data_IF_405540385183
#
_entry.id   IF_405540385183
#
_cell.length_a   1.000
_cell.length_b   1.000
_cell.length_c   1.000
_cell.angle_alpha   90.00
_cell.angle_beta   90.00
_cell.angle_gamma   90.00
#
_symmetry.space_group_name_H-M   'P 1'
#
loop_
_entity.id
_entity.type
_entity.pdbx_description
1 polymer ?
#
# COMPACT_ATOMS: atom_id res chain seq x y z
N UNK A 1 3.14 -11.07 -18.50
CA UNK A 1 3.11 -9.47 -18.61
C UNK A 1 2.43 -8.90 -16.41
N UNK A 2 3.76 -9.00 -15.62
CA UNK A 2 3.17 -8.42 -14.38
C UNK A 2 3.01 -7.16 -14.03
N UNK A 3 3.15 -6.29 -14.91
CA UNK A 3 2.53 -4.71 -15.07
C UNK A 3 1.21 -4.43 -14.27
N UNK A 4 1.12 -3.44 -13.31
CA UNK A 4 -0.12 -2.82 -12.75
C UNK A 4 -0.12 -1.75 -13.52
N UNK A 5 -1.33 -1.09 -13.45
CA UNK A 5 -1.67 0.21 -13.62
C UNK A 5 -2.61 0.95 -12.41
N UNK A 6 -2.05 2.07 -12.35
CA UNK A 6 -2.25 3.32 -11.15
C UNK A 6 -2.71 3.97 -11.67
N UNK A 7 -3.68 5.01 -10.95
CA UNK A 7 -4.71 6.38 -11.50
C UNK A 7 -3.53 7.43 -11.10
N UNK A 8 -2.92 8.56 -11.91
CA UNK A 8 -2.49 9.94 -11.63
C UNK A 8 -3.04 9.95 -10.12
N UNK A 9 -4.47 10.06 -9.98
CA UNK A 9 -5.10 10.21 -8.68
C UNK A 9 -4.42 9.59 -7.59
N UNK A 10 -4.30 8.23 -7.55
CA UNK A 10 -4.13 7.27 -6.66
C UNK A 10 -2.44 7.77 -6.02
N UNK A 11 -1.54 7.90 -7.26
CA UNK A 11 -0.34 8.32 -6.87
C UNK A 11 -0.47 9.51 -6.43
N UNK A 12 -1.40 10.62 -6.25
CA UNK A 12 -1.06 12.23 -5.94
C UNK A 12 -1.78 12.11 -4.46
N UNK A 13 -2.21 10.84 -3.71
CA UNK A 13 -2.77 10.62 -3.18
C UNK A 13 -1.74 9.86 -1.83
N UNK A 14 -0.74 9.14 -2.41
CA UNK A 14 0.04 8.53 -1.93
C UNK A 14 1.11 9.15 -1.94
N UNK A 15 1.43 10.12 -2.62
CA UNK A 15 2.34 11.29 -1.81
C UNK A 15 1.69 12.72 -0.78
N UNK A 16 1.00 12.82 -1.24
CA UNK A 16 0.23 13.68 -0.21
C UNK A 16 0.23 13.12 1.19
N UNK A 17 0.08 11.96 1.42
CA UNK A 17 -0.20 11.04 2.71
C UNK A 17 0.95 10.88 3.31
N UNK A 18 2.05 10.57 2.64
CA UNK A 18 3.44 10.12 3.38
C UNK A 18 3.92 11.32 3.57
N UNK A 19 3.52 12.77 2.88
CA UNK A 19 4.13 13.89 3.03
C UNK A 19 3.35 14.62 4.83
N UNK A 20 1.89 14.31 4.67
CA UNK A 20 0.93 14.52 5.98
C UNK A 20 1.16 14.07 6.68
N UNK A 21 1.69 12.51 6.80
CA UNK A 21 2.07 11.61 8.17
C UNK A 21 3.28 12.13 8.59
N UNK A 22 4.62 12.27 7.77
CA UNK A 22 5.68 12.30 8.48
C UNK A 22 5.66 13.35 9.63
N UNK A 23 6.71 12.79 10.64
CA UNK A 23 7.53 12.13 10.48
C UNK A 23 7.17 10.54 10.41
N UNK A 24 5.87 10.50 10.97
CA UNK A 24 5.43 8.98 11.03
C UNK A 24 4.63 8.21 9.67
N UNK A 25 4.68 6.94 9.78
CA UNK A 25 3.98 5.83 8.65
C UNK A 25 3.40 5.90 8.89
N UNK A 26 2.55 6.63 7.24
CA UNK A 26 1.21 6.43 7.15
C UNK A 26 0.75 5.07 6.08
N UNK A 27 -0.40 4.50 6.23
CA UNK A 27 -0.78 3.19 5.93
C UNK A 27 -2.66 3.69 5.41
N UNK A 28 -2.38 2.41 4.99
CA UNK A 28 -4.07 2.20 4.39
C UNK A 28 -3.78 0.84 3.24
N UNK A 29 -5.03 1.37 2.46
CA UNK A 29 -5.65 0.44 1.94
C UNK A 29 -5.38 0.92 -0.33
N UNK A 30 -5.68 -0.06 -1.08
CA UNK A 30 -5.25 0.34 -2.31
C UNK A 30 -6.35 -0.52 -2.74
N UNK A 31 -7.42 0.23 -4.13
CA UNK A 31 -8.76 -0.56 -4.51
C UNK A 31 -8.90 0.16 -6.00
N UNK A 32 -9.19 -0.89 -6.60
CA UNK A 32 -9.68 -0.97 -7.73
C UNK A 32 -9.88 -2.06 -9.11
N UNK A 33 -10.05 -2.65 -9.31
CA UNK A 33 -10.24 -3.93 -10.46
C UNK A 33 -9.62 -4.67 -11.18
N UNK A 34 -9.10 -5.62 -10.93
CA UNK A 34 -7.90 -6.68 -12.02
C UNK A 34 -6.14 -5.88 -11.55
N UNK A 35 -5.67 -5.52 -12.59
CA UNK A 35 -4.29 -4.99 -11.84
C UNK A 35 -4.04 -3.75 -11.90
N UNK A 36 -5.48 -2.73 -11.97
CA UNK A 36 -5.32 -2.21 -11.91
C UNK A 36 -6.18 -0.85 -10.19
N UNK A 37 -5.09 -0.27 -10.01
CA UNK A 37 -5.34 0.86 -8.54
C UNK A 37 -5.83 1.75 -8.86
N UNK A 38 -7.38 2.32 -8.42
CA UNK A 38 -8.00 3.15 -8.93
C UNK A 38 -8.11 4.61 -7.94
N UNK A 39 -8.42 3.79 -6.85
CA UNK A 39 -8.62 4.30 -5.29
C UNK A 39 -7.40 4.37 -3.78
N UNK A 40 -7.22 4.95 -3.63
CA UNK A 40 -6.39 5.39 -1.83
C UNK A 40 -7.12 5.15 -1.04
N UNK A 41 -7.79 4.27 0.16
CA UNK A 41 -8.11 4.63 1.50
C UNK A 41 -6.82 4.63 2.41
N UNK A 42 -6.89 5.80 3.02
CA UNK A 42 -6.24 5.93 4.39
C UNK A 42 -6.86 5.59 5.52
N UNK A 43 -6.18 4.78 6.18
CA UNK A 43 -6.27 4.27 7.77
C UNK A 43 -5.22 4.58 8.25
N UNK A 44 -5.66 4.54 9.89
CA UNK A 44 -5.05 5.19 11.07
C UNK A 44 -3.64 4.11 11.15
N UNK A 45 -2.41 4.22 11.40
CA UNK A 45 -1.43 3.87 12.04
C UNK A 45 -1.55 3.56 13.01
N UNK A 46 -2.20 2.32 13.56
CA UNK A 46 -2.48 1.96 15.15
C UNK A 46 -1.20 1.32 16.17
N UNK A 47 0.24 1.03 15.29
CA UNK A 47 1.32 0.80 15.91
C UNK A 47 1.80 1.83 17.06
N UNK A 48 2.36 1.08 17.96
CA UNK A 48 2.61 1.31 19.28
C UNK A 48 3.94 2.22 18.94
N UNK A 49 5.00 2.23 18.51
CA UNK A 49 5.79 3.04 17.42
C UNK A 49 5.78 3.70 15.97
N UNK A 50 4.86 4.37 16.10
CA UNK A 50 4.04 4.85 14.45
C UNK A 50 4.96 5.54 13.67
N UNK A 51 6.72 5.98 14.59
CA UNK A 51 7.65 6.42 13.58
C UNK A 51 8.61 5.39 12.71
N UNK A 52 8.32 4.50 13.20
CA UNK A 52 9.40 3.39 12.46
C UNK A 52 8.55 2.15 12.11
N UNK A 53 7.22 1.77 12.46
CA UNK A 53 6.51 1.00 12.15
C UNK A 53 5.30 1.19 11.59
N UNK A 54 4.41 0.71 11.08
CA UNK A 54 2.92 0.44 10.83
C UNK A 54 2.33 -0.73 11.30
N UNK A 55 1.00 -0.43 11.73
CA UNK A 55 -0.01 -1.05 11.64
C UNK A 55 -1.13 -0.49 11.39
N UNK A 56 -2.19 -1.24 9.80
CA UNK A 56 -3.53 -0.80 9.55
C UNK A 56 -4.55 -0.68 10.89
N UNK A 57 -5.30 -0.31 11.30
CA UNK A 57 -6.25 -0.35 11.68
C UNK A 57 -7.19 -2.00 11.42
N UNK A 58 -7.54 -2.27 12.68
CA UNK A 58 -7.94 -3.69 11.84
C UNK A 58 -9.34 -3.53 11.96
N UNK A 59 -10.12 -2.74 12.31
CA UNK A 59 -11.40 -2.01 11.63
C UNK A 59 -11.51 -1.68 10.58
N UNK A 60 -10.60 -1.07 9.63
CA UNK A 60 -10.32 -1.07 8.81
C UNK A 60 -10.09 -1.98 7.82
N UNK A 61 -9.25 -2.65 7.76
CA UNK A 61 -9.30 -4.27 7.29
C UNK A 61 -10.43 -4.92 7.05
N UNK A 62 -11.30 -5.06 8.14
CA UNK A 62 -12.59 -5.67 8.37
C UNK A 62 -13.34 -5.20 7.34
N UNK A 63 -13.97 -3.43 7.68
CA UNK A 63 -14.16 -2.91 6.36
C UNK A 63 -14.25 -3.21 5.12
N UNK A 64 -12.84 -3.10 4.96
CA UNK A 64 -12.61 -3.49 3.09
C UNK A 64 -12.87 -4.89 2.53
N UNK A 65 -12.46 -5.39 3.42
CA UNK A 65 -13.03 -7.35 2.97
C UNK A 65 -14.12 -7.22 3.09
N UNK A 66 -14.84 -6.42 3.99
CA UNK A 66 -17.00 -6.59 3.98
C UNK A 66 -17.20 -5.75 2.76
N UNK A 67 -16.88 -4.89 2.13
CA UNK A 67 -16.81 -4.22 1.33
C UNK A 67 -16.23 -4.77 -0.05
N UNK A 68 -15.60 -5.66 -0.41
CA UNK A 68 -15.03 -6.56 -1.01
C UNK A 68 -16.50 -7.25 -1.66
N UNK A 69 -16.18 -7.92 -0.39
CA UNK A 69 -17.56 -9.41 -0.33
C UNK A 69 -18.57 -8.89 -1.14
N UNK A 70 -19.09 -7.68 -0.32
CA UNK A 70 -20.47 -6.92 -0.65
C UNK A 70 -20.75 -6.35 -2.44
N UNK A 71 -19.22 -6.76 -3.20
CA UNK A 71 -19.68 -6.24 -4.23
C UNK A 71 -19.13 -5.08 -4.81
N UNK A 72 -17.92 -4.37 -3.33
CA UNK A 72 -17.47 -2.97 -4.08
C UNK A 72 -16.20 -3.19 -4.93
N UNK A 73 -15.42 -2.53 -4.41
CA UNK A 73 -14.30 -2.56 -5.63
C UNK A 73 -13.41 -3.36 -4.62
N UNK A 74 -12.49 -4.15 -5.63
CA UNK A 74 -11.31 -5.04 -5.14
C UNK A 74 -10.12 -4.72 -4.19
N UNK A 75 -9.82 -5.32 -3.22
CA UNK A 75 -8.74 -5.00 -2.50
C UNK A 75 -8.05 -5.45 -3.17
N UNK A 76 -7.13 -4.44 -3.43
CA UNK A 76 -5.48 -5.03 -4.53
C UNK A 76 -4.28 -4.76 -3.77
N UNK A 77 -4.79 -4.27 -2.51
CA UNK A 77 -3.18 -4.75 -1.95
C UNK A 77 -3.46 -2.96 -0.53
N UNK A 78 -2.42 -2.76 0.23
CA UNK A 78 -1.87 -1.92 0.79
C UNK A 78 -0.52 -1.16 0.69
N UNK A 79 -0.65 0.28 1.54
CA UNK A 79 0.34 0.93 1.54
C UNK A 79 1.34 1.20 2.79
N UNK A 80 1.99 1.95 2.60
CA UNK A 80 2.50 2.55 3.76
C UNK A 80 3.98 3.37 3.32
N UNK A 81 4.48 4.28 4.31
CA UNK A 81 5.57 5.34 4.29
C UNK A 81 6.56 5.14 4.76
N UNK A 82 7.85 5.09 3.96
CA UNK A 82 9.51 5.02 5.21
C UNK A 82 9.49 6.44 5.39
N UNK A 83 9.18 7.64 5.62
CA UNK A 83 9.68 8.59 6.66
C UNK A 83 11.35 8.89 6.35
N UNK A 84 11.87 9.43 5.68
CA UNK A 84 13.74 9.55 5.53
C UNK A 84 14.13 8.19 5.18
N UNK A 85 13.67 7.48 4.41
CA UNK A 85 14.29 5.82 4.00
C UNK A 85 14.04 5.86 2.59
N UNK A 86 13.78 4.56 1.69
CA UNK A 86 13.66 4.27 0.47
C UNK A 86 12.43 3.79 -0.25
N UNK A 87 11.60 3.94 -1.23
CA UNK A 87 11.00 2.88 -1.66
C UNK A 87 10.74 1.59 -2.02
N UNK A 88 11.39 0.86 -0.44
CA UNK A 88 11.84 -0.69 -1.20
C UNK A 88 11.53 -1.29 0.66
N UNK A 89 10.88 -2.33 0.40
CA UNK A 89 10.94 -3.19 1.70
C UNK A 89 11.94 -3.75 2.34
N UNK A 90 11.41 -3.15 3.77
CA UNK A 90 12.28 -3.49 5.01
C UNK A 90 12.45 -4.72 5.48
N UNK A 91 13.32 -5.34 6.08
CA UNK A 91 13.17 -6.59 6.70
C UNK A 91 12.26 -6.48 7.42
N UNK A 92 11.67 -5.53 8.10
CA UNK A 92 10.38 -5.74 8.88
C UNK A 92 9.05 -6.32 8.00
N UNK A 93 8.90 -5.79 7.27
CA UNK A 93 8.31 -5.63 6.02
C UNK A 93 8.22 -6.90 5.26
N UNK A 94 9.52 -7.60 4.62
CA UNK A 94 9.42 -8.97 4.46
C UNK A 94 8.55 -10.55 5.59
N UNK A 95 9.23 -9.51 6.75
CA UNK A 95 8.94 -10.83 7.89
C UNK A 95 7.68 -10.69 8.11
N UNK A 96 6.64 -9.36 7.49
CA UNK A 96 4.96 -9.44 7.94
C UNK A 96 3.75 -9.83 6.48
N UNK A 97 5.63 -9.79 5.51
CA UNK A 97 4.50 -10.49 4.20
C UNK A 97 4.09 -12.03 4.41
N UNK A 98 2.54 -12.16 3.85
CA UNK A 98 1.98 -13.31 3.88
C UNK A 98 2.15 -14.40 3.02
N UNK A 99 2.43 -13.34 1.81
CA UNK A 99 2.36 -14.54 0.20
C UNK A 99 0.67 -14.82 0.16
N UNK A 100 -0.04 -13.35 0.16
CA UNK A 100 -1.51 -13.71 -0.09
C UNK A 100 -1.28 -12.74 -1.37
N UNK A 101 -0.32 -12.68 -2.55
CA UNK A 101 -0.60 -12.62 -4.00
C UNK A 101 -1.05 -10.48 -3.78
N UNK A 102 -1.26 -9.91 -3.21
CA UNK A 102 -1.80 -8.33 -2.81
C UNK A 102 -0.45 -7.69 -3.17
N UNK A 103 -0.57 -6.16 -3.78
CA UNK A 103 0.49 -5.77 -3.77
C UNK A 103 1.04 -4.18 -2.51
N UNK A 104 2.02 -4.33 -2.52
CA UNK A 104 2.32 -3.26 -1.67
C UNK A 104 3.07 -2.19 -2.04
N UNK A 105 2.16 -0.99 -1.58
CA UNK A 105 2.99 -0.01 -2.60
C UNK A 105 3.93 0.83 -1.52
N UNK A 106 4.96 1.46 -1.12
CA UNK A 106 6.14 1.72 -0.47
C UNK A 106 6.11 3.22 -0.63
N UNK A 107 6.15 4.12 0.04
CA UNK A 107 6.35 5.65 -0.28
C UNK A 107 7.45 6.25 0.30
N UNK A 108 8.22 6.77 -0.06
CA UNK A 108 9.67 7.68 0.05
C UNK A 108 10.09 8.17 -0.37
N UNK A 109 11.19 8.95 -0.10
CA UNK A 109 11.24 10.39 -0.74
C UNK A 109 10.51 11.56 -2.35
N UNK A 110 9.60 11.08 -2.20
CA UNK A 110 9.00 11.68 -3.30
C UNK A 110 8.51 10.50 -4.31
N UNK A 111 8.88 9.21 -3.99
CA UNK A 111 8.25 8.50 -5.09
C UNK A 111 7.88 7.33 -4.19
N UNK A 112 6.76 5.94 -5.31
CA UNK A 112 6.21 5.64 -5.20
C UNK A 112 7.07 3.80 -5.41
N UNK A 113 7.53 3.08 -4.69
CA UNK A 113 7.88 1.15 -5.29
C UNK A 113 6.31 0.64 -4.93
N UNK A 114 6.22 -0.27 -5.59
CA UNK A 114 4.98 -1.10 -5.72
C UNK A 114 5.71 -2.41 -5.93
N UNK A 115 5.14 -3.33 -5.28
CA UNK A 115 5.63 -4.78 -4.59
C UNK A 115 4.47 -5.68 -4.93
N UNK A 116 4.68 -7.45 -5.16
CA UNK A 116 3.45 -7.88 -4.91
C UNK A 116 4.11 -8.71 -3.87
N UNK A 117 3.53 -9.28 -2.93
CA UNK A 117 3.31 -10.41 -1.90
C UNK A 117 3.66 -12.03 -2.24
N UNK A 118 4.47 -12.63 -2.81
CA UNK A 118 4.11 -13.24 -3.80
C UNK A 118 4.58 -14.73 -3.02
N UNK A 119 5.14 -14.45 -1.82
CA UNK A 119 5.34 -15.86 -0.47
C UNK A 119 5.80 -15.03 0.78
N UNK A 120 5.35 -16.07 1.77
CA UNK A 120 5.83 -15.60 3.14
C UNK A 120 7.13 -15.40 3.41
N UNK A 121 7.53 -13.91 3.92
CA UNK A 121 8.70 -13.26 3.56
C UNK A 121 9.61 -12.87 2.29
N UNK A 122 8.79 -12.92 1.22
CA UNK A 122 9.39 -12.31 0.03
C UNK A 122 8.39 -11.17 -0.74
N UNK A 123 8.85 -9.71 -0.84
CA UNK A 123 7.73 -8.96 -1.35
C UNK A 123 9.12 -8.80 -3.16
N UNK A 124 8.23 -9.02 -4.01
CA UNK A 124 8.86 -9.04 -5.71
C UNK A 124 8.65 -7.36 -5.52
N UNK A 125 9.51 -6.93 -6.60
CA UNK A 125 8.87 -5.51 -7.65
C UNK A 125 8.45 -5.95 -8.67
N UNK A 126 7.40 -5.24 -8.85
CA UNK A 126 6.23 -5.20 -10.02
C UNK A 126 6.60 -3.75 -10.47
N UNK A 127 6.84 -4.24 -12.14
CA UNK A 127 6.96 -2.40 -12.56
C UNK A 127 4.94 -1.96 -12.92
N UNK A 128 5.39 -0.87 -12.74
CA UNK A 128 3.64 -0.04 -13.15
C UNK A 128 4.02 0.84 -14.26
N UNK A 129 2.81 1.30 -14.33
CA UNK A 129 2.27 2.39 -15.77
C UNK A 129 1.07 2.96 -14.84
N UNK A 130 1.45 4.37 -14.92
CA UNK A 130 0.49 5.53 -14.52
C UNK A 130 -0.78 5.93 -15.23
N UNK A 131 -1.54 5.86 -15.13
CA UNK A 131 -2.59 5.96 -15.95
C UNK A 131 -3.55 7.42 -15.62
N UNK A 132 -4.34 7.82 -16.70
CA UNK A 132 -5.08 9.24 -16.49
C UNK A 132 -6.34 8.56 -15.29
N UNK A 133 -6.68 9.51 -14.49
CA UNK A 133 -7.61 9.15 -13.82
C UNK A 133 -7.54 9.51 -11.84
#
# INVERSE_FOLDING_TARGET
GMEIEVTSGAIATLLEEAARAAPAECCGMLFGQGSTIASVQPAANVHADPLRHFEIDPAALIAAHRAERGGGPALIGYYHSHPGGHPLPSATDCAHSSGDGRVWAIIAGGAVGFFRDTAAGSLLPIPHRVIAG
#
